data_IF_080237047965
#
_entry.id   IF_080237047965
#
_cell.length_a   1.000
_cell.length_b   1.000
_cell.length_c   1.000
_cell.angle_alpha   90.00
_cell.angle_beta   90.00
_cell.angle_gamma   90.00
#
_symmetry.space_group_name_H-M   'P 1'
#
loop_
_entity.id
_entity.type
_entity.pdbx_description
1 polymer ?
#
# COMPACT_ATOMS: atom_id res chain seq x y z
N UNK A 1 0.27 -4.96 13.24
CA UNK A 1 0.16 -3.14 12.88
C UNK A 1 -1.23 -2.56 13.78
N UNK A 2 -1.14 -1.77 14.51
CA UNK A 2 -2.50 -0.98 15.37
C UNK A 2 -2.89 0.13 15.28
N UNK A 3 -2.69 0.64 13.61
CA UNK A 3 -2.84 1.51 12.79
C UNK A 3 -4.36 1.94 12.54
N UNK A 4 -5.17 2.17 13.59
CA UNK A 4 -6.50 2.51 12.68
C UNK A 4 -6.91 3.67 11.73
N UNK A 5 -7.45 3.24 10.50
CA UNK A 5 -7.67 4.02 9.47
C UNK A 5 -8.44 5.64 9.92
N UNK A 6 -8.81 5.06 11.09
CA UNK A 6 -9.85 6.47 11.76
C UNK A 6 -8.99 7.61 11.94
N UNK A 7 -7.83 7.20 12.07
CA UNK A 7 -6.76 7.96 13.31
C UNK A 7 -6.46 8.64 11.71
N UNK A 8 -6.08 8.48 10.11
CA UNK A 8 -6.15 9.28 9.61
C UNK A 8 -7.14 10.29 8.39
N UNK A 9 -7.33 11.06 9.35
CA UNK A 9 -8.61 11.85 8.99
C UNK A 9 -8.45 12.37 7.57
N UNK A 10 -9.31 12.71 7.01
CA UNK A 10 -8.93 13.44 5.44
C UNK A 10 -8.49 14.83 5.54
N UNK A 11 -7.65 15.05 4.98
CA UNK A 11 -7.29 16.69 4.57
C UNK A 11 -6.85 17.22 3.34
N UNK A 12 -7.44 18.21 3.45
CA UNK A 12 -7.23 18.68 1.62
C UNK A 12 -8.03 18.26 0.77
N UNK A 13 -7.52 17.81 -0.43
CA UNK A 13 -7.43 17.34 -1.80
C UNK A 13 -7.30 15.89 -1.17
N UNK A 14 -6.79 15.16 -0.13
CA UNK A 14 -6.21 14.07 0.21
C UNK A 14 -7.67 12.82 1.46
N UNK A 15 -8.56 12.26 0.28
CA UNK A 15 -9.26 11.71 1.30
C UNK A 15 -8.71 10.75 2.54
N UNK A 16 -9.88 9.13 3.06
CA UNK A 16 -9.19 8.18 3.95
C UNK A 16 -8.12 7.37 3.50
N UNK A 17 -7.38 8.05 4.76
CA UNK A 17 -5.89 7.08 4.28
C UNK A 17 -6.40 5.13 4.55
N UNK A 18 -6.70 4.53 3.74
CA UNK A 18 -6.98 3.20 4.28
C UNK A 18 -5.12 2.11 4.30
N UNK A 19 -5.18 1.48 5.54
CA UNK A 19 -3.91 0.97 5.60
C UNK A 19 -3.94 -0.82 4.80
N UNK A 20 -2.99 -0.78 4.29
CA UNK A 20 -2.68 -1.98 3.66
C UNK A 20 -3.27 -3.38 4.61
N UNK A 21 -3.49 -4.24 4.04
CA UNK A 21 -3.47 -5.36 4.62
C UNK A 21 -2.37 -6.70 4.40
N UNK A 22 -1.84 -6.26 3.19
CA UNK A 22 -0.56 -7.23 3.44
C UNK A 22 0.63 -6.82 4.23
N UNK A 23 1.22 -7.30 4.14
CA UNK A 23 2.99 -7.67 4.59
C UNK A 23 3.78 -6.15 4.03
N UNK A 24 3.98 -5.42 4.79
CA UNK A 24 4.48 -4.18 4.62
C UNK A 24 6.06 -4.52 4.97
N UNK A 25 7.02 -3.80 4.63
CA UNK A 25 8.20 -3.60 4.66
C UNK A 25 8.54 -1.67 5.56
N UNK A 26 9.57 -1.59 6.06
CA UNK A 26 9.97 -0.44 6.88
C UNK A 26 10.80 0.46 6.27
N UNK A 27 10.69 1.65 5.46
CA UNK A 27 11.49 2.27 4.51
C UNK A 27 11.86 3.71 5.05
N UNK A 28 12.94 3.89 5.49
CA UNK A 28 13.39 5.03 6.08
C UNK A 28 14.79 5.58 5.54
N UNK A 29 14.42 7.24 4.01
CA UNK A 29 14.93 7.47 3.30
C UNK A 29 15.34 9.03 3.64
N UNK A 30 16.73 9.63 3.41
CA UNK A 30 16.73 10.79 3.52
C UNK A 30 16.78 11.04 1.60
N UNK A 31 15.90 11.76 1.25
CA UNK A 31 15.58 12.36 -0.31
C UNK A 31 15.85 13.82 -0.76
N UNK A 32 15.63 13.88 -1.65
CA UNK A 32 15.47 15.36 -2.10
C UNK A 32 14.69 15.46 -3.66
N UNK A 33 13.50 15.90 -3.84
CA UNK A 33 13.02 16.11 -4.94
C UNK A 33 11.96 17.72 -5.62
N UNK A 34 12.81 17.88 -7.03
CA UNK A 34 11.66 18.84 -7.49
C UNK A 34 10.55 18.65 -7.86
N UNK A 35 10.09 17.54 -7.66
CA UNK A 35 9.04 17.19 -7.54
C UNK A 35 7.67 17.27 -6.43
N UNK A 36 8.23 17.55 -5.62
CA UNK A 36 7.70 17.47 -3.96
C UNK A 36 7.97 19.29 -3.35
N UNK A 37 8.89 19.79 -4.04
CA UNK A 37 8.57 20.76 -3.30
C UNK A 37 9.95 21.86 -4.21
N UNK A 38 9.46 23.22 -4.37
CA UNK A 38 11.09 24.05 -4.46
C UNK A 38 11.63 24.10 -3.63
N UNK A 39 13.20 23.80 -4.40
CA UNK A 39 14.32 23.27 -3.56
C UNK A 39 15.62 24.93 -3.78
N UNK A 40 15.88 25.50 -2.58
CA UNK A 40 16.37 26.56 -2.22
C UNK A 40 17.88 25.74 -1.91
N UNK A 41 18.80 25.45 -3.33
CA UNK A 41 20.17 24.97 -2.86
C UNK A 41 20.97 25.71 -2.25
N UNK A 42 20.69 27.33 -2.10
CA UNK A 42 21.77 28.44 -1.20
C UNK A 42 21.81 27.99 0.26
N UNK A 43 20.91 26.98 0.75
CA UNK A 43 20.36 27.12 1.94
C UNK A 43 20.79 25.67 2.60
N UNK A 44 21.17 25.28 1.90
CA UNK A 44 21.56 23.01 1.79
C UNK A 44 23.03 23.22 2.28
N UNK A 45 23.65 22.49 3.43
CA UNK A 45 25.03 22.12 3.07
C UNK A 45 25.31 21.21 3.64
N UNK A 46 25.89 20.18 2.50
CA UNK A 46 26.29 19.13 2.26
C UNK A 46 27.79 18.25 3.23
N UNK A 47 27.76 17.87 3.74
CA UNK A 47 26.97 16.21 3.78
C UNK A 47 25.75 16.75 4.66
N UNK A 48 24.09 16.20 4.61
CA UNK A 48 23.45 16.23 5.01
C UNK A 48 22.86 14.92 5.43
N UNK A 49 22.77 14.27 7.10
CA UNK A 49 22.66 13.07 7.68
C UNK A 49 21.58 12.89 7.84
N UNK A 50 20.89 12.29 7.89
CA UNK A 50 19.36 11.27 8.67
C UNK A 50 20.03 10.05 9.52
N UNK A 51 20.13 11.16 11.16
CA UNK A 51 20.22 9.79 12.25
C UNK A 51 19.08 9.59 13.36
N UNK A 52 19.53 8.08 12.89
CA UNK A 52 17.96 7.09 13.79
C UNK A 52 18.75 6.64 14.87
N UNK A 53 18.22 6.92 15.84
CA UNK A 53 18.88 6.41 17.51
C UNK A 53 18.10 4.80 17.50
N UNK A 54 16.92 4.65 17.21
CA UNK A 54 16.11 3.37 17.66
C UNK A 54 15.08 3.16 16.92
N UNK A 55 14.53 2.23 16.48
CA UNK A 55 13.40 1.53 15.57
C UNK A 55 12.73 0.51 16.88
N UNK A 56 11.64 0.82 17.41
CA UNK A 56 10.80 -0.03 17.93
C UNK A 56 9.70 -0.31 16.99
N UNK A 57 9.39 -2.23 16.94
CA UNK A 57 8.22 -2.35 16.80
C UNK A 57 7.99 -3.52 17.51
N UNK A 58 6.23 -3.03 18.23
CA UNK A 58 5.28 -3.57 19.02
C UNK A 58 4.37 -4.43 17.86
N UNK A 59 4.14 -5.63 18.48
CA UNK A 59 3.15 -6.92 17.62
C UNK A 59 2.34 -7.40 18.91
N UNK A 60 1.57 -7.23 19.42
CA UNK A 60 0.76 -8.13 20.40
C UNK A 60 1.11 -9.26 20.27
N UNK A 61 1.23 -9.70 21.49
CA UNK A 61 2.15 -11.33 21.80
C UNK A 61 1.25 -12.50 20.83
N UNK A 62 -0.18 -11.98 21.13
CA UNK A 62 -1.45 -12.60 21.20
C UNK A 62 -1.66 -12.92 19.53
N UNK A 63 -1.73 -11.90 18.91
CA UNK A 63 -1.76 -11.38 17.38
C UNK A 63 -0.77 -12.21 16.08
N UNK A 64 -0.12 -13.69 16.52
CA UNK A 64 0.88 -13.83 15.67
C UNK A 64 0.02 -14.28 14.28
N UNK A 65 0.19 -13.92 13.43
CA UNK A 65 -0.10 -14.31 12.04
C UNK A 65 0.91 -14.53 10.97
N UNK A 66 1.46 -15.38 11.16
CA UNK A 66 2.12 -15.97 9.71
C UNK A 66 1.58 -16.86 8.42
N UNK A 67 0.90 -15.93 7.89
CA UNK A 67 0.31 -16.33 6.82
C UNK A 67 0.26 -15.61 5.79
N UNK A 68 0.81 -15.93 4.54
CA UNK A 68 0.35 -15.45 2.85
C UNK A 68 -0.95 -15.35 2.77
N UNK A 69 -1.35 -16.76 3.41
CA UNK A 69 -3.56 -16.65 2.99
C UNK A 69 -4.33 -15.99 3.96
N UNK A 70 -4.35 -14.87 4.73
CA UNK A 70 -5.49 -14.98 5.91
C UNK A 70 -7.02 -15.50 4.80
N UNK A 71 -7.94 -15.58 6.14
CA UNK A 71 -9.07 -16.20 5.72
C UNK A 71 -9.83 -15.17 5.01
N UNK A 72 -9.99 -14.08 5.26
CA UNK A 72 -10.87 -12.62 5.38
C UNK A 72 -9.93 -11.76 3.46
N UNK A 73 -8.68 -12.64 3.07
CA UNK A 73 -7.91 -12.52 1.89
C UNK A 73 -7.73 -13.46 1.14
N UNK A 74 -8.03 -14.58 0.49
CA UNK A 74 -7.77 -15.94 -0.09
C UNK A 74 -6.61 -15.50 -0.78
N UNK A 75 -5.11 -14.67 -0.75
CA UNK A 75 -4.46 -14.07 -1.30
C UNK A 75 -4.30 -15.69 -2.29
N UNK A 76 -3.65 -16.86 -1.87
CA UNK A 76 -3.03 -17.68 -2.33
C UNK A 76 -4.52 -18.30 -3.99
N UNK A 77 -5.67 -18.41 -3.18
CA UNK A 77 -6.50 -18.79 -4.60
C UNK A 77 -6.19 -18.02 -5.65
N UNK A 78 -6.43 -16.75 -5.33
CA UNK A 78 -6.83 -15.57 -6.07
C UNK A 78 -5.56 -15.42 -7.22
N UNK A 79 -4.56 -15.55 -6.49
CA UNK A 79 -3.08 -15.89 -7.38
C UNK A 79 -3.23 -16.89 -8.40
N UNK A 80 -3.63 -18.15 -7.95
CA UNK A 80 -3.91 -19.34 -8.54
C UNK A 80 -4.74 -19.32 -9.82
N UNK A 81 -5.71 -18.50 -9.57
CA UNK A 81 -6.52 -18.27 -10.26
C UNK A 81 -6.53 -17.55 -12.04
N UNK A 82 -5.76 -16.82 -11.04
CA UNK A 82 -4.06 -15.10 -11.91
C UNK A 82 -3.05 -15.60 -11.97
N UNK A 83 -2.54 -17.18 -12.32
CA UNK A 83 -1.06 -17.20 -12.58
C UNK A 83 -0.67 -16.63 -13.24
N UNK A 84 -0.86 -15.90 -14.99
CA UNK A 84 -0.48 -15.85 -16.03
C UNK A 84 -0.33 -13.87 -15.26
N UNK A 85 -1.53 -13.45 -14.41
CA UNK A 85 -0.72 -12.00 -14.32
C UNK A 85 0.17 -11.96 -13.07
N UNK A 86 1.13 -13.09 -12.55
CA UNK A 86 1.80 -12.96 -11.38
C UNK A 86 3.18 -13.88 -12.03
N UNK A 87 2.85 -14.32 -12.89
CA UNK A 87 4.25 -15.09 -12.85
C UNK A 87 4.53 -14.81 -14.35
N UNK A 88 4.02 -14.43 -15.29
CA UNK A 88 4.50 -13.92 -16.37
C UNK A 88 4.82 -12.28 -17.03
N UNK A 89 6.54 -12.05 -16.55
CA UNK A 89 7.41 -10.88 -16.87
C UNK A 89 6.44 -10.41 -18.32
N UNK A 90 6.20 -10.98 -19.34
CA UNK A 90 5.36 -10.41 -20.42
C UNK A 90 4.01 -9.37 -20.21
N UNK A 91 3.39 -10.52 -19.54
CA UNK A 91 2.07 -9.41 -19.11
C UNK A 91 2.21 -8.05 -18.09
N UNK A 92 1.99 -7.11 -19.01
CA UNK A 92 2.02 -6.00 -18.43
C UNK A 92 0.51 -5.17 -17.89
N UNK A 93 -0.34 -5.73 -18.52
CA UNK A 93 -1.79 -5.41 -18.41
C UNK A 93 -2.10 -6.89 -17.78
N UNK A 94 -4.06 -6.85 -17.48
CA UNK A 94 -4.55 -7.55 -17.47
C UNK A 94 -5.40 -8.77 -18.47
N UNK A 95 -5.87 -7.76 -19.65
CA UNK A 95 -5.71 -7.62 -20.80
C UNK A 95 -5.24 -9.09 -21.46
N UNK A 96 -3.61 -8.21 -21.50
CA UNK A 96 -2.28 -9.53 -21.99
C UNK A 96 -2.11 -10.79 -21.15
N UNK A 97 -2.59 -10.21 -19.72
CA UNK A 97 -2.93 -12.27 -18.79
C UNK A 97 -4.10 -12.53 -19.00
N UNK A 98 -4.57 -12.12 -20.30
CA UNK A 98 -6.15 -12.74 -20.54
C UNK A 98 -7.29 -12.69 -19.71
N UNK A 99 -7.14 -11.85 -18.61
CA UNK A 99 -8.60 -11.94 -17.82
C UNK A 99 -9.07 -10.33 -17.94
N UNK A 100 -10.08 -10.20 -17.38
CA UNK A 100 -10.89 -8.86 -17.27
C UNK A 100 -10.32 -8.29 -16.00
N UNK A 101 -10.08 -6.93 -16.24
CA UNK A 101 -9.64 -5.46 -14.77
C UNK A 101 -10.92 -5.60 -14.17
N UNK A 102 -10.58 -6.08 -12.93
CA UNK A 102 -10.87 -5.98 -11.80
C UNK A 102 -11.73 -4.80 -11.64
N UNK A 103 -13.12 -4.42 -11.40
CA UNK A 103 -14.08 -3.99 -11.40
C UNK A 103 -13.80 -2.88 -10.16
N UNK A 104 -14.10 -1.98 -10.42
CA UNK A 104 -14.28 -0.94 -8.50
C UNK A 104 -15.28 -0.04 -8.53
N UNK A 105 -15.32 0.94 -7.40
CA UNK A 105 -16.73 1.20 -7.38
C UNK A 105 -16.85 2.89 -7.97
N UNK A 106 -14.82 2.93 -8.03
CA UNK A 106 -14.94 4.66 -8.70
C UNK A 106 -15.11 5.15 -10.11
N UNK A 107 -15.11 3.78 -10.45
CA UNK A 107 -15.36 3.56 -12.14
C UNK A 107 -16.18 2.60 -12.66
N UNK A 108 -16.37 1.35 -11.95
CA UNK A 108 -17.38 0.52 -12.87
C UNK A 108 -18.11 0.33 -12.35
N UNK A 109 -19.02 0.75 -10.97
CA UNK A 109 -20.11 0.71 -10.37
C UNK A 109 -20.73 -0.34 -9.41
N UNK A 110 -19.32 -0.98 -9.32
CA UNK A 110 -18.94 -2.41 -8.76
C UNK A 110 -19.57 -2.23 -7.41
N UNK A 111 -20.84 -2.97 -6.84
CA UNK A 111 -21.07 -2.66 -5.44
C UNK A 111 -20.40 -3.63 -4.60
N UNK A 112 -19.28 -3.46 -4.21
CA UNK A 112 -18.88 -4.36 -2.59
C UNK A 112 -19.83 -4.25 -1.51
N UNK A 113 -20.18 -5.69 -1.11
CA UNK A 113 -20.62 -5.98 -0.26
C UNK A 113 -21.00 -5.89 1.45
N UNK A 114 -19.94 -5.39 1.24
CA UNK A 114 -18.91 -4.11 2.70
C UNK A 114 -19.02 -3.36 2.67
N UNK A 115 -19.39 -2.02 1.42
CA UNK A 115 -19.00 -0.35 1.19
C UNK A 115 -20.49 -0.14 1.02
N UNK A 116 -21.01 0.51 1.89
CA UNK A 116 -22.16 1.86 1.46
C UNK A 116 -21.67 2.92 1.47
N UNK A 117 -21.30 3.68 -0.24
CA UNK A 117 -21.34 5.04 0.17
C UNK A 117 -22.21 5.69 0.71
N UNK A 118 -21.86 6.46 1.74
CA UNK A 118 -22.89 7.83 2.41
C UNK A 118 -22.93 8.96 1.93
#
# INVERSE_FOLDING_TARGET
>A
MTLHAKALHPNGNIGWRRMSKEPMAIILNLGISNNWAYINWQMIFFPVTLSVDFVRIYQPNDSVSITCDPPDHPTYDYIEQHKKAYYDNNATSWADAGYSTPKNILTDKCKSSRYKKN
#
